data_IF_206220429192
#
_entry.id   IF_206220429192
#
_cell.length_a   1.000
_cell.length_b   1.000
_cell.length_c   1.000
_cell.angle_alpha   90.00
_cell.angle_beta   90.00
_cell.angle_gamma   90.00
#
_symmetry.space_group_name_H-M   'P 1'
#
loop_
_entity.id
_entity.type
_entity.pdbx_description
1 polymer ?
#
# COMPACT_ATOMS: atom_id res chain seq x y z
N UNK A 1 6.82 -22.58 -3.68
CA UNK A 1 6.23 -21.58 -3.08
C UNK A 1 5.58 -20.33 -3.71
N UNK A 2 4.24 -21.34 -3.49
CA UNK A 2 2.91 -21.20 -4.31
C UNK A 2 1.59 -20.95 -3.81
N UNK A 3 1.52 -20.15 -1.97
CA UNK A 3 0.03 -20.31 -2.00
C UNK A 3 0.29 -19.31 -0.57
N UNK A 4 0.82 -17.78 -1.08
CA UNK A 4 0.71 -17.00 0.26
C UNK A 4 -0.08 -16.03 -0.51
N UNK A 5 -1.37 -15.66 0.55
CA UNK A 5 -2.57 -14.39 -0.19
C UNK A 5 -2.28 -13.76 1.13
N UNK A 6 -2.02 -12.32 0.88
CA UNK A 6 -1.77 -11.48 1.81
C UNK A 6 -3.42 -11.22 2.35
N UNK A 7 -3.38 -10.69 3.72
CA UNK A 7 -4.79 -11.14 4.54
C UNK A 7 -5.60 -10.14 3.72
N UNK A 8 -4.90 -8.57 3.50
CA UNK A 8 -5.72 -7.82 2.74
C UNK A 8 -6.06 -8.06 1.69
N UNK A 9 -5.82 -8.38 1.27
CA UNK A 9 -6.03 -8.80 -0.39
C UNK A 9 -7.27 -9.89 -0.46
N UNK A 10 -7.14 -11.01 0.41
CA UNK A 10 -8.10 -11.79 0.87
C UNK A 10 -9.57 -10.98 1.26
N UNK A 11 -9.20 -9.97 2.10
CA UNK A 11 -10.40 -9.64 3.08
C UNK A 11 -11.18 -8.74 1.64
N UNK A 12 -10.44 -8.14 0.86
CA UNK A 12 -10.92 -7.22 -0.03
C UNK A 12 -11.83 -7.94 -1.25
N UNK A 13 -11.13 -9.11 -1.44
CA UNK A 13 -12.29 -9.98 -2.21
C UNK A 13 -12.79 -10.59 -1.99
N UNK A 14 -13.29 -11.07 -0.40
CA UNK A 14 -14.25 -12.09 -0.04
C UNK A 14 -14.86 -11.34 0.44
N UNK A 15 -14.93 -9.93 0.92
CA UNK A 15 -16.03 -9.03 2.24
C UNK A 15 -16.06 -7.57 1.49
N UNK A 16 -15.14 -6.81 1.00
CA UNK A 16 -15.25 -5.43 0.85
C UNK A 16 -16.15 -5.42 -0.82
N UNK A 17 -15.57 -6.57 -1.49
CA UNK A 17 -16.35 -6.16 -3.18
C UNK A 17 -17.87 -6.36 -2.71
N UNK A 18 -18.18 -7.87 -1.92
CA UNK A 18 -19.46 -7.47 -1.67
C UNK A 18 -20.66 -6.30 -0.99
N UNK A 19 -19.61 -6.22 -0.09
CA UNK A 19 -20.54 -5.09 0.83
C UNK A 19 -21.04 -3.19 -0.07
N UNK A 20 -19.77 -3.44 -0.76
CA UNK A 20 -19.32 -2.44 -1.94
C UNK A 20 -20.62 -2.59 -3.54
N UNK A 21 -20.57 -3.65 -3.63
CA UNK A 21 -21.77 -3.71 -5.06
C UNK A 21 -23.09 -4.02 -4.15
N UNK A 22 -23.19 -4.62 -3.14
CA UNK A 22 -25.01 -4.36 -2.13
C UNK A 22 -24.79 -2.61 -1.41
N UNK A 23 -24.10 -1.83 -1.59
CA UNK A 23 -24.41 -0.38 -0.69
C UNK A 23 -24.50 0.58 -2.30
N UNK A 24 -23.63 0.10 -3.19
CA UNK A 24 -23.58 1.18 -3.94
C UNK A 24 -24.47 0.35 -5.35
N UNK A 25 -24.90 -0.67 -5.55
CA UNK A 25 -25.62 -1.06 -6.81
C UNK A 25 -24.77 -1.41 -7.70
N UNK A 26 -23.56 -2.12 -7.94
CA UNK A 26 -22.76 -1.88 -9.01
C UNK A 26 -22.89 -3.00 -9.91
N UNK A 27 -23.16 -2.86 -11.30
CA UNK A 27 -24.13 -3.83 -12.27
C UNK A 27 -22.22 -4.57 -12.29
N UNK A 28 -21.03 -3.92 -12.53
CA UNK A 28 -20.02 -4.81 -13.17
C UNK A 28 -19.07 -4.86 -12.13
N UNK A 29 -18.75 -5.95 -11.99
CA UNK A 29 -18.10 -6.07 -10.50
C UNK A 29 -16.12 -5.68 -11.69
N UNK A 30 -16.06 -5.19 -11.94
CA UNK A 30 -14.92 -4.29 -12.62
C UNK A 30 -15.20 -2.91 -11.94
N UNK A 31 -16.25 -2.42 -11.70
CA UNK A 31 -16.57 -0.81 -11.19
C UNK A 31 -16.08 -0.91 -9.66
N UNK A 32 -16.06 -2.14 -9.02
CA UNK A 32 -15.78 -1.90 -7.20
C UNK A 32 -14.23 -1.07 -7.54
N UNK A 33 -14.12 -0.08 -6.44
CA UNK A 33 -12.94 0.52 -6.20
C UNK A 33 -12.34 -0.22 -5.83
N UNK A 34 -10.45 0.01 -6.76
CA UNK A 34 -9.15 -1.31 -6.27
C UNK A 34 -8.46 0.24 -5.88
N UNK A 35 -7.67 -0.15 -4.88
CA UNK A 35 -6.43 0.62 -4.48
C UNK A 35 -5.17 0.29 -5.92
N UNK A 36 -4.73 1.15 -6.43
CA UNK A 36 -3.78 1.29 -7.50
C UNK A 36 -2.18 0.82 -7.06
N UNK A 37 -1.96 2.40 -6.36
CA UNK A 37 -0.76 2.95 -5.51
C UNK A 37 -0.67 3.59 -4.56
N UNK A 38 -0.17 2.94 -3.24
CA UNK A 38 0.66 3.25 -2.20
C UNK A 38 2.16 3.68 -2.11
N UNK A 39 1.92 5.47 -2.14
CA UNK A 39 3.10 6.05 -2.21
C UNK A 39 3.42 6.13 -0.58
N UNK A 40 4.40 6.02 0.15
CA UNK A 40 5.22 6.37 1.09
C UNK A 40 6.07 7.82 0.77
N UNK A 41 5.99 8.70 1.24
CA UNK A 41 6.93 10.13 1.55
C UNK A 41 7.46 9.86 3.30
N UNK A 42 8.67 10.26 3.27
CA UNK A 42 9.41 10.79 4.07
C UNK A 42 10.03 11.67 4.25
N UNK A 43 9.12 13.11 5.13
CA UNK A 43 10.24 14.59 4.77
C UNK A 43 11.08 14.41 5.61
N UNK A 44 12.28 14.32 5.23
CA UNK A 44 13.39 14.47 6.40
C UNK A 44 14.22 16.01 6.76
N UNK A 45 13.21 17.02 7.04
CA UNK A 45 13.24 18.09 6.90
C UNK A 45 14.68 19.31 7.20
N UNK A 46 15.05 19.34 8.30
CA UNK A 46 16.24 19.98 8.56
C UNK A 46 17.23 19.25 8.39
N UNK A 47 17.35 17.69 8.70
CA UNK A 47 17.83 16.56 8.29
C UNK A 47 18.74 16.17 6.95
N UNK A 48 17.73 17.02 6.14
CA UNK A 48 18.08 17.24 5.00
C UNK A 48 19.26 17.34 4.24
N UNK A 49 19.76 18.41 5.11
CA UNK A 49 21.64 19.06 4.89
C UNK A 49 22.33 17.74 5.46
N UNK A 50 22.18 16.65 6.07
CA UNK A 50 23.33 15.99 6.73
C UNK A 50 23.07 14.26 5.55
N UNK A 51 23.39 14.22 4.81
CA UNK A 51 23.49 13.18 3.62
C UNK A 51 23.45 11.74 4.84
N UNK A 52 24.17 11.69 6.17
CA UNK A 52 24.11 10.33 6.68
C UNK A 52 22.72 10.20 7.44
N UNK A 53 21.67 10.97 7.96
CA UNK A 53 20.50 11.09 8.25
C UNK A 53 19.82 11.15 7.09
N UNK A 54 19.52 10.97 6.35
CA UNK A 54 19.18 11.35 4.62
C UNK A 54 19.12 9.55 4.65
N UNK A 55 20.49 8.78 4.51
CA UNK A 55 20.26 7.67 3.78
C UNK A 55 19.93 6.45 4.99
N UNK A 56 19.74 7.14 6.34
CA UNK A 56 19.28 6.23 7.62
C UNK A 56 17.96 6.02 7.20
N UNK A 57 17.66 7.10 7.03
CA UNK A 57 16.27 7.56 6.79
C UNK A 57 15.81 6.40 5.41
N UNK A 58 16.40 5.99 4.27
CA UNK A 58 16.15 5.70 3.19
C UNK A 58 16.41 4.49 3.42
N UNK A 59 17.47 3.94 4.47
CA UNK A 59 17.23 2.33 5.19
C UNK A 59 16.49 1.89 5.36
N UNK A 60 15.93 2.49 6.44
CA UNK A 60 14.58 2.31 7.41
C UNK A 60 13.26 2.01 6.70
N UNK A 61 13.26 3.27 5.37
CA UNK A 61 12.36 2.91 4.88
C UNK A 61 12.29 1.56 4.02
N UNK A 62 13.32 1.45 2.99
CA UNK A 62 13.73 0.11 2.60
C UNK A 62 13.26 -1.08 3.23
N UNK A 63 13.96 -1.19 4.68
CA UNK A 63 13.45 -2.41 5.62
C UNK A 63 12.15 -2.12 5.77
N UNK A 64 11.45 -0.90 6.20
CA UNK A 64 9.71 -1.51 6.27
C UNK A 64 8.59 -1.30 4.63
N UNK A 65 8.98 -1.00 3.64
CA UNK A 65 8.70 -1.20 2.36
C UNK A 65 9.24 -2.10 1.79
N UNK A 66 10.34 -2.69 2.21
CA UNK A 66 10.86 -3.83 1.37
C UNK A 66 11.14 -3.72 -0.22
N UNK A 67 11.35 -1.87 -0.60
CA UNK A 67 11.45 -1.33 -1.68
C UNK A 67 12.59 -0.52 -1.28
N UNK A 68 13.48 -0.09 -2.41
CA UNK A 68 14.55 0.80 -1.95
C UNK A 68 13.33 1.77 -2.69
N UNK A 69 14.05 3.07 -1.73
CA UNK A 69 13.25 4.46 -2.26
C UNK A 69 14.21 4.85 -3.35
#
# INVERSE_FOLDING_TARGET
MADYTPRMRKRYDDEIVKAMTEKFGYKNALEVPKLEKITLNMGVGEASQDKKKVQTAAEEMALIAGQKP
#
